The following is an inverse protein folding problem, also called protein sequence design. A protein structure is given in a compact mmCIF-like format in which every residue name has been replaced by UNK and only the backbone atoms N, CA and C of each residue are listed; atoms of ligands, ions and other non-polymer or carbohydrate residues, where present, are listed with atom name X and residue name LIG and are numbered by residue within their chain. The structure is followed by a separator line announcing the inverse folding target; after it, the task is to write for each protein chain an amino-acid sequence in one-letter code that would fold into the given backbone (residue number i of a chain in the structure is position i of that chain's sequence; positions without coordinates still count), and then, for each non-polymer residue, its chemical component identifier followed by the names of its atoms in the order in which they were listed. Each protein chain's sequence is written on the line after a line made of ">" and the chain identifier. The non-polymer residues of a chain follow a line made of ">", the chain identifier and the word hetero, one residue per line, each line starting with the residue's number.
data_IF_801325956436
#
_entry.id   IF_801325956436
#
_cell.length_a   1.000
_cell.length_b   1.000
_cell.length_c   1.000
_cell.angle_alpha   90.00
_cell.angle_beta   90.00
_cell.angle_gamma   90.00
#
_symmetry.space_group_name_H-M   'P 1'
#
loop_
_entity.id
_entity.type
_entity.pdbx_description
1 polymer ?
#
# COMPACT_ATOMS: atom_id res chain seq x y z
N UNK A 1 -7.37 9.23 22.46
CA UNK A 1 -6.39 8.81 21.41
C UNK A 1 -6.90 7.94 20.28
N UNK A 2 -7.45 8.27 18.99
CA UNK A 2 -7.77 8.02 18.09
C UNK A 2 -6.30 7.03 17.20
N UNK A 3 -7.04 5.63 17.23
CA UNK A 3 -5.79 4.74 16.05
C UNK A 3 -6.20 5.46 14.76
N UNK A 4 -4.41 4.72 14.19
CA UNK A 4 -4.57 5.48 12.90
C UNK A 4 -4.90 4.44 11.93
N UNK A 5 -6.56 4.44 11.46
CA UNK A 5 -7.16 3.59 10.47
C UNK A 5 -6.45 4.59 9.51
N UNK A 6 -5.92 3.63 8.42
CA UNK A 6 -5.72 3.89 7.21
C UNK A 6 -6.96 3.80 6.59
N UNK A 7 -7.47 5.00 5.90
CA UNK A 7 -8.86 4.97 5.46
C UNK A 7 -9.51 3.42 5.18
N UNK A 8 -10.30 2.80 6.09
CA UNK A 8 -11.14 1.48 5.89
C UNK A 8 -12.16 1.95 4.95
N UNK A 9 -12.37 2.33 3.57
CA UNK A 9 -13.70 1.93 3.15
C UNK A 9 -14.62 1.07 3.43
N UNK A 10 -15.48 1.57 4.37
CA UNK A 10 -16.53 -0.02 4.51
C UNK A 10 -17.38 -0.28 3.36
N UNK A 11 -16.77 -1.21 2.18
CA UNK A 11 -17.78 -1.89 1.61
C UNK A 11 -18.55 -2.60 2.75
N UNK A 12 -20.08 -2.33 3.13
CA UNK A 12 -20.74 -3.05 4.06
C UNK A 12 -21.22 -4.42 3.08
N UNK A 13 -21.05 -5.77 3.70
CA UNK A 13 -21.70 -6.56 3.12
C UNK A 13 -23.24 -7.10 3.47
N UNK A 14 -23.68 -6.08 4.66
CA UNK A 14 -25.29 -5.83 4.48
C UNK A 14 -26.20 -5.14 3.61
N UNK A 15 -25.68 -4.71 2.33
CA UNK A 15 -26.77 -4.46 1.40
C UNK A 15 -26.99 -5.08 0.62
N UNK A 16 -26.38 -6.20 0.37
CA UNK A 16 -26.60 -7.22 -0.84
C UNK A 16 -28.11 -8.06 -1.04
N UNK A 17 -28.88 -8.20 0.23
CA UNK A 17 -30.25 -8.92 0.19
C UNK A 17 -31.52 -7.26 -0.56
N UNK A 18 -31.58 -6.49 0.16
CA UNK A 18 -32.08 -5.43 0.10
C UNK A 18 -31.40 -4.49 -1.64
N UNK A 19 -30.46 -4.63 -1.82
CA UNK A 19 -30.02 -4.12 -3.58
C UNK A 19 -30.55 -5.34 -4.18
N UNK A 20 -30.38 -6.79 -4.10
CA UNK A 20 -31.00 -7.88 -4.99
C UNK A 20 -32.47 -7.51 -4.94
N UNK A 21 -33.08 -7.22 -3.75
CA UNK A 21 -34.22 -7.22 -4.39
C UNK A 21 -35.25 -5.79 -4.90
N UNK A 22 -34.34 -4.70 -4.72
CA UNK A 22 -34.21 -3.38 -5.70
C UNK A 22 -33.96 -3.67 -6.72
N UNK A 23 -33.18 -4.76 -6.79
CA UNK A 23 -32.73 -4.95 -9.06
C UNK A 23 -34.08 -5.60 -9.42
N UNK A 24 -34.22 -6.67 -8.76
CA UNK A 24 -35.31 -7.50 -9.12
C UNK A 24 -36.25 -6.84 -9.24
N UNK A 25 -36.91 -5.55 -8.45
CA UNK A 25 -38.45 -5.33 -8.55
C UNK A 25 -38.26 -4.29 -9.89
N UNK A 26 -36.84 -3.67 -10.12
CA UNK A 26 -36.50 -2.62 -11.15
C UNK A 26 -36.57 -3.54 -12.72
N UNK A 27 -36.11 -5.02 -12.53
CA UNK A 27 -36.32 -5.89 -13.84
C UNK A 27 -37.72 -5.85 -14.42
N UNK A 28 -38.88 -6.19 -13.06
CA UNK A 28 -40.11 -6.57 -13.39
C UNK A 28 -40.89 -5.54 -13.66
N UNK A 29 -40.75 -4.18 -12.93
CA UNK A 29 -41.68 -2.32 -12.83
C UNK A 29 -40.94 -2.13 -14.55
N UNK A 30 -40.05 -2.51 -15.21
CA UNK A 30 -39.44 -1.31 -16.08
C UNK A 30 -39.28 0.00 -15.30
N UNK A 31 -39.04 0.20 -14.28
CA UNK A 31 -38.57 1.55 -13.75
C UNK A 31 -37.70 1.96 -15.22
N UNK A 32 -38.37 3.13 -15.78
CA UNK A 32 -37.86 3.90 -16.74
C UNK A 32 -36.30 4.47 -15.45
N UNK A 33 -35.18 4.31 -16.31
CA UNK A 33 -33.91 5.52 -15.96
C UNK A 33 -34.23 6.55 -16.02
N UNK A 34 -34.91 6.82 -15.27
CA UNK A 34 -34.63 8.35 -14.95
C UNK A 34 -33.83 9.20 -15.35
N UNK A 35 -32.98 10.25 -16.66
CA UNK A 35 -32.26 9.85 -16.61
C UNK A 35 -31.23 10.63 -15.98
N UNK A 36 -30.32 9.88 -15.83
CA UNK A 36 -29.09 9.98 -14.63
C UNK A 36 -28.69 10.92 -15.61
N UNK A 37 -28.69 13.20 -15.08
CA UNK A 37 -27.62 13.37 -15.52
C UNK A 37 -26.18 13.09 -15.02
N UNK A 38 -25.36 12.37 -16.04
CA UNK A 38 -24.42 12.17 -15.52
C UNK A 38 -23.71 13.17 -14.51
N UNK A 39 -24.05 12.66 -13.28
CA UNK A 39 -23.42 13.67 -12.26
C UNK A 39 -21.92 14.07 -12.25
N UNK A 40 -21.95 15.28 -12.23
CA UNK A 40 -20.75 15.80 -12.50
C UNK A 40 -19.22 15.41 -11.42
N UNK A 41 -19.64 14.49 -11.04
CA UNK A 41 -18.37 13.99 -9.91
C UNK A 41 -17.15 15.04 -9.91
N UNK A 42 -16.84 15.05 -8.67
CA UNK A 42 -15.45 15.59 -8.21
C UNK A 42 -14.56 14.85 -8.47
N UNK A 43 -13.37 15.21 -8.74
CA UNK A 43 -12.11 14.50 -8.83
C UNK A 43 -11.60 14.54 -7.22
N UNK A 44 -11.24 13.43 -6.58
CA UNK A 44 -11.08 13.41 -5.20
C UNK A 44 -9.58 12.93 -5.39
N UNK A 45 -8.32 13.37 -4.48
CA UNK A 45 -7.28 12.71 -4.49
C UNK A 45 -6.84 12.55 -2.99
N UNK A 46 -6.66 11.14 -3.02
CA UNK A 46 -6.50 10.45 -1.49
C UNK A 46 -4.65 10.58 -1.31
N UNK A 47 -4.42 11.34 -0.15
CA UNK A 47 -2.76 11.41 0.09
C UNK A 47 -3.35 10.50 1.16
N UNK A 48 -1.99 9.55 1.48
CA UNK A 48 -2.09 8.50 3.04
C UNK A 48 -1.26 9.35 3.50
N UNK A 49 -1.66 9.07 5.19
CA UNK A 49 -0.33 9.65 6.62
C UNK A 49 0.83 8.34 6.25
N UNK A 50 1.70 9.47 6.99
CA UNK A 50 2.63 8.40 7.39
C UNK A 50 2.60 6.66 7.53
N UNK A 51 3.52 6.08 7.19
CA UNK A 51 3.29 4.17 7.63
C UNK A 51 1.63 3.50 6.97
N UNK A 52 1.03 4.27 6.02
CA UNK A 52 -0.07 4.00 5.08
C UNK A 52 0.27 3.15 3.59
N UNK A 53 1.13 4.12 2.82
CA UNK A 53 1.95 3.76 1.74
C UNK A 53 2.33 2.74 1.62
N UNK A 54 2.25 1.74 0.35
CA UNK A 54 3.04 0.36 0.34
C UNK A 54 4.45 0.81 0.32
N UNK A 55 5.29 -0.07 0.29
CA UNK A 55 6.89 0.63 -0.01
C UNK A 55 7.34 -0.89 -1.14
N UNK A 56 8.06 -0.89 -1.88
CA UNK A 56 8.53 -2.15 -2.56
C UNK A 56 10.10 -2.17 -2.55
N UNK A 57 10.89 -2.70 -2.13
CA UNK A 57 12.49 -2.23 -2.56
C UNK A 57 13.27 -3.29 -3.78
N UNK A 58 14.09 -2.97 -4.28
CA UNK A 58 15.13 -3.92 -4.64
C UNK A 58 16.37 -3.95 -3.77
N UNK A 59 16.95 -4.93 -4.72
CA UNK A 59 18.30 -4.67 -4.25
C UNK A 59 19.40 -4.98 -5.33
N UNK A 60 20.10 -4.25 -5.61
CA UNK A 60 21.10 -4.14 -6.45
C UNK A 60 22.72 -4.69 -6.28
N UNK A 61 23.02 -4.62 -7.26
CA UNK A 61 24.92 -5.41 -7.17
C UNK A 61 25.45 -4.64 -6.12
N UNK A 62 25.25 -3.97 -6.10
CA UNK A 62 25.72 -2.88 -5.23
C UNK A 62 25.62 -3.13 -3.70
N UNK A 63 24.40 -3.70 -3.56
CA UNK A 63 24.02 -3.98 -1.62
C UNK A 63 25.13 -4.98 -1.21
N UNK A 64 25.73 -4.39 -0.52
CA UNK A 64 26.66 -5.08 0.94
C UNK A 64 26.09 -5.33 1.81
N UNK A 65 25.31 -6.34 2.18
CA UNK A 65 24.52 -6.74 3.71
C UNK A 65 25.54 -6.68 4.82
N UNK A 66 24.87 -5.87 5.67
CA UNK A 66 25.84 -6.11 6.66
C UNK A 66 25.52 -7.79 7.73
N UNK A 67 24.81 -8.81 6.91
CA UNK A 67 24.26 -9.99 7.28
C UNK A 67 23.92 -10.61 6.25
N UNK A 68 24.65 -11.95 6.06
CA UNK A 68 24.38 -12.78 4.60
C UNK A 68 22.95 -12.84 4.23
N UNK A 69 22.34 -13.19 5.19
CA UNK A 69 20.74 -13.50 4.91
C UNK A 69 19.78 -12.14 4.83
N UNK A 70 20.21 -11.15 4.68
CA UNK A 70 19.70 -9.79 3.77
C UNK A 70 19.72 -9.66 2.39
N UNK A 71 21.01 -10.20 1.93
CA UNK A 71 20.99 -10.43 1.24
C UNK A 71 19.93 -11.51 -0.05
N UNK A 72 19.57 -12.24 0.62
CA UNK A 72 18.60 -13.71 -0.04
C UNK A 72 17.78 -12.89 -1.76
N UNK A 73 17.33 -11.82 -1.06
CA UNK A 73 16.20 -11.39 -1.91
C UNK A 73 16.59 -10.35 -3.46
N UNK A 74 18.54 -10.26 -3.30
CA UNK A 74 19.35 -10.03 -4.82
C UNK A 74 19.07 -10.25 -5.76
N UNK A 75 19.09 -9.85 -6.60
CA UNK A 75 18.80 -10.26 -8.29
C UNK A 75 17.04 -10.74 -8.32
N UNK A 76 16.24 -10.58 -7.28
CA UNK A 76 14.99 -11.30 -7.04
C UNK A 76 13.85 -10.15 -7.90
N UNK A 77 14.36 -8.93 -8.02
CA UNK A 77 13.46 -7.79 -8.24
C UNK A 77 12.96 -7.12 -7.23
N UNK A 78 11.84 -6.79 -7.60
CA UNK A 78 10.76 -5.97 -6.30
C UNK A 78 10.77 -6.60 -5.33
N UNK A 79 10.56 -6.25 -4.23
CA UNK A 79 9.77 -7.07 -3.28
C UNK A 79 9.38 -6.08 -2.20
N UNK A 80 7.91 -6.14 -1.43
CA UNK A 80 7.46 -5.55 -0.43
C UNK A 80 8.74 -5.67 0.80
N UNK A 81 8.95 -4.86 0.97
CA UNK A 81 9.61 -3.84 2.09
C UNK A 81 8.52 -3.32 2.95
N UNK A 82 7.56 -2.81 2.69
CA UNK A 82 6.79 -2.16 3.74
C UNK A 82 5.17 -2.51 3.27
N UNK A 83 4.88 -3.72 3.18
CA UNK A 83 3.39 -3.97 2.98
C UNK A 83 1.98 -4.76 4.00
N UNK A 84 3.30 -5.89 4.46
CA UNK A 84 2.32 -6.44 5.77
C UNK A 84 3.37 -6.65 6.37
N UNK A 85 2.88 -6.49 7.98
CA UNK A 85 3.90 -6.94 9.36
C UNK A 85 4.27 -7.92 9.66
N UNK A 86 3.55 -8.78 8.88
CA UNK A 86 4.16 -10.63 9.25
C UNK A 86 5.06 -10.80 9.14
N UNK A 87 6.10 -10.16 8.12
CA UNK A 87 7.79 -10.95 7.73
C UNK A 87 8.30 -9.97 8.64
N UNK A 88 8.04 -8.91 9.35
CA UNK A 88 8.06 -8.39 10.60
C UNK A 88 8.52 -9.04 11.94
N UNK A 89 7.40 -9.27 11.73
CA UNK A 89 7.22 -10.66 13.04
C UNK A 89 7.72 -11.72 13.25
N UNK A 90 7.99 -12.01 12.00
CA UNK A 90 9.74 -12.86 11.38
C UNK A 90 10.99 -11.91 12.44
N UNK A 91 11.65 -12.06 13.60
CA UNK A 91 12.52 -11.50 14.13
C UNK A 91 13.63 -11.57 13.80
N UNK A 92 14.14 -12.87 12.83
CA UNK A 92 15.24 -13.04 11.87
C UNK A 92 15.16 -11.52 10.92
N UNK A 93 14.49 -11.45 10.32
CA UNK A 93 13.92 -10.49 9.15
C UNK A 93 14.35 -9.08 9.51
N UNK A 94 13.81 -8.76 11.05
CA UNK A 94 14.23 -7.32 11.58
C UNK A 94 14.95 -6.14 10.89
N UNK A 95 16.55 -7.39 11.61
CA UNK A 95 17.60 -6.37 11.11
C UNK A 95 17.88 -6.13 9.65
N UNK A 96 16.91 -6.76 8.93
CA UNK A 96 17.27 -6.52 7.61
C UNK A 96 16.62 -5.69 7.00
N UNK A 97 15.54 -5.57 7.41
CA UNK A 97 14.43 -4.54 7.18
C UNK A 97 14.90 -3.67 7.77
N UNK A 98 15.28 -2.95 9.02
CA UNK A 98 15.86 -2.16 9.67
C UNK A 98 16.84 -1.34 8.45
N UNK A 99 17.97 -2.16 8.11
CA UNK A 99 19.38 -1.92 7.16
C UNK A 99 18.97 -1.24 6.05
N UNK A 100 18.11 -2.30 5.04
CA UNK A 100 17.03 -1.97 4.15
C UNK A 100 16.05 -0.43 3.80
N UNK A 101 15.78 -0.29 4.87
CA UNK A 101 14.35 0.63 5.43
C UNK A 101 15.23 1.90 5.41
N UNK A 102 16.62 1.70 6.24
CA UNK A 102 17.11 3.24 6.44
C UNK A 102 17.61 3.91 5.85
N UNK A 103 17.56 5.19 5.57
CA UNK A 103 18.13 6.53 5.24
C UNK A 103 19.88 6.63 5.31
N UNK A 104 20.45 7.29 4.36
CA UNK A 104 21.72 8.07 4.59
C UNK A 104 21.77 9.71 3.94
N UNK A 105 22.14 10.03 5.37
CA UNK A 105 22.37 11.77 4.77
C UNK A 105 23.56 11.89 3.85
N UNK A 106 23.57 12.51 2.76
CA UNK A 106 24.51 12.75 2.01
C UNK A 106 24.81 14.41 2.38
N UNK A 107 26.12 14.78 2.81
CA UNK A 107 26.19 16.30 3.33
C UNK A 107 26.75 17.10 2.10
N UNK A 108 26.94 16.41 0.91
CA UNK A 108 27.67 17.29 -0.29
C UNK A 108 26.37 17.35 -0.72
N UNK A 109 24.87 16.90 -0.79
CA UNK A 109 23.99 17.43 -1.67
C UNK A 109 23.08 17.63 -0.39
N UNK A 110 23.10 17.66 0.31
CA UNK A 110 22.47 17.86 2.02
C UNK A 110 20.85 17.39 1.48
N UNK A 111 20.99 16.21 1.51
CA UNK A 111 19.65 15.50 1.11
C UNK A 111 20.10 13.64 1.86
N UNK A 112 18.69 12.86 1.83
CA UNK A 112 18.44 11.52 1.91
C UNK A 112 18.72 10.92 1.28
N UNK A 113 19.39 9.81 1.02
CA UNK A 113 19.58 8.84 0.08
C UNK A 113 19.02 7.00 0.29
N UNK A 114 18.64 6.25 -0.22
CA UNK A 114 18.67 4.78 0.21
C UNK A 114 19.95 4.54 0.68
N UNK A 115 19.82 3.12 1.66
CA UNK A 115 21.25 2.61 1.88
C UNK A 115 22.01 2.20 0.34
N UNK A 116 22.98 2.45 0.46
CA UNK A 116 23.90 1.95 -0.60
C UNK A 116 23.48 0.01 -1.21
N UNK A 117 22.88 0.65 -2.08
CA UNK A 117 22.53 -0.57 -3.46
C UNK A 117 20.82 -0.91 -3.05
N UNK A 118 20.69 -0.59 -2.21
CA UNK A 118 18.87 -0.28 -1.72
C UNK A 118 18.40 0.83 -2.70
N UNK A 119 17.32 0.06 -3.73
CA UNK A 119 16.30 1.09 -4.43
C UNK A 119 14.81 1.03 -3.87
N UNK A 120 14.36 1.75 -3.77
CA UNK A 120 12.81 2.06 -3.04
C UNK A 120 12.07 2.64 -4.18
N UNK A 121 10.53 1.74 -3.91
CA UNK A 121 9.37 2.67 -4.87
C UNK A 121 8.09 2.26 -4.36
N UNK A 122 7.01 3.36 -4.99
CA UNK A 122 5.96 3.30 -4.07
C UNK A 122 5.16 2.72 -5.24
N UNK A 123 4.61 1.52 -4.76
CA UNK A 123 3.45 1.04 -6.15
C UNK A 123 2.22 1.25 -6.37
N UNK A 124 1.30 0.87 -7.07
CA UNK A 124 0.34 1.66 -7.27
C UNK A 124 -0.11 2.93 -7.08
N UNK A 125 0.78 3.54 -7.93
CA UNK A 125 0.53 4.93 -7.39
C UNK A 125 -0.92 5.58 -8.48
N UNK A 126 -1.96 6.19 -7.76
CA UNK A 126 -3.12 6.56 -8.37
C UNK A 126 -4.65 5.41 -8.32
N UNK A 127 -3.77 4.33 -7.56
CA UNK A 127 -5.06 3.47 -6.81
C UNK A 127 -5.19 3.66 -5.73
N UNK A 128 -5.93 3.13 -5.12
CA UNK A 128 -6.63 3.35 -4.02
C UNK A 128 -6.07 2.12 -3.16
N UNK A 129 -5.42 1.19 -3.62
CA UNK A 129 -4.68 -0.03 -3.43
C UNK A 129 -2.68 0.21 -3.05
N UNK A 130 -2.73 1.63 -3.14
CA UNK A 130 -1.29 1.99 -2.98
C UNK A 130 -1.20 2.07 -1.40
N UNK A 131 -1.73 2.07 -0.55
CA UNK A 131 -2.08 2.43 0.94
C UNK A 131 -2.78 1.58 1.56
N UNK A 132 -1.87 0.65 2.44
CA UNK A 132 -3.06 -0.22 3.41
C UNK A 132 -3.14 -0.31 4.57
N UNK A 133 -3.94 -0.66 5.53
CA UNK A 133 -3.12 -1.25 7.19
C UNK A 133 -2.01 -2.11 6.81
N UNK A 134 -1.89 -1.84 7.90
CA UNK A 134 -0.31 -2.80 8.30
C UNK A 134 -0.40 -3.77 9.68
N UNK A 135 -1.26 -4.85 9.35
CA UNK A 135 -1.81 -5.55 10.84
C UNK A 135 -1.97 -6.83 10.33
N UNK A 136 -1.60 -8.05 10.82
CA UNK A 136 -2.23 -9.07 11.21
C UNK A 136 -3.00 -9.38 11.59
N UNK A 137 -4.34 -10.34 11.16
CA UNK A 137 -5.38 -10.23 11.75
C UNK A 137 -4.96 -11.15 13.10
#
# INVERSE_FOLDING_TARGET
>A
SAPPYCLMAIVSPSADLVALLTFLICLIHRCGAGGYDAELYHPVILVPGFTCPNLEARLTNAYAPSLPRCGELKGKGWFPLWKNTTDLVRQDYVPCFEEQMRLVYDPVLNDYRNFPGVETCVPDFGSAHGFTSKNDS
#
